data_IF_441016715408
#
_entry.id   IF_441016715408
#
_cell.length_a   1.000
_cell.length_b   1.000
_cell.length_c   1.000
_cell.angle_alpha   90.00
_cell.angle_beta   90.00
_cell.angle_gamma   90.00
#
_symmetry.space_group_name_H-M   'P 1'
#
loop_
_entity.id
_entity.type
_entity.pdbx_description
1 polymer ?
#
# COMPACT_ATOMS: atom_id res chain seq x y z
N UNK A 1 7.94 -5.03 5.10
CA UNK A 1 7.99 -5.75 6.19
C UNK A 1 6.35 -6.65 6.29
N UNK A 2 5.10 -4.58 5.62
CA UNK A 2 3.99 -5.19 5.72
C UNK A 2 3.65 -5.97 4.19
N UNK A 3 4.51 -5.48 3.09
CA UNK A 3 4.39 -5.71 1.87
C UNK A 3 4.90 -7.14 1.61
N UNK A 4 5.90 -7.37 1.91
CA UNK A 4 6.44 -8.64 2.10
C UNK A 4 6.04 -9.71 2.61
N UNK A 5 4.78 -9.55 4.01
CA UNK A 5 3.83 -10.20 4.40
C UNK A 5 2.78 -10.72 3.25
N UNK A 6 1.93 -9.39 2.98
CA UNK A 6 1.16 -9.66 2.00
C UNK A 6 1.05 -10.10 0.93
N UNK A 7 2.55 -10.44 0.55
CA UNK A 7 2.90 -11.02 -0.91
C UNK A 7 3.11 -12.91 -0.49
N UNK A 8 2.86 -12.73 0.89
CA UNK A 8 3.11 -14.53 1.27
C UNK A 8 5.00 -14.87 1.93
N UNK A 9 5.33 -13.76 2.06
CA UNK A 9 6.59 -13.46 2.88
C UNK A 9 6.75 -13.95 4.48
N UNK A 10 7.64 -13.32 4.90
CA UNK A 10 7.47 -13.67 6.62
C UNK A 10 6.41 -12.96 7.62
N UNK A 11 5.96 -13.78 8.48
CA UNK A 11 4.93 -13.01 8.69
C UNK A 11 5.64 -11.89 10.41
N UNK A 12 6.65 -11.22 10.03
CA UNK A 12 6.95 -10.62 10.40
C UNK A 12 6.80 -8.69 10.82
N UNK A 13 5.63 -9.04 10.61
CA UNK A 13 4.69 -7.80 10.18
C UNK A 13 3.41 -8.06 11.31
N UNK A 14 3.03 -8.56 11.52
CA UNK A 14 2.29 -9.13 11.83
C UNK A 14 2.88 -9.70 13.40
N UNK A 15 3.85 -10.51 13.66
CA UNK A 15 4.25 -10.23 15.35
C UNK A 15 4.92 -9.26 15.58
N UNK A 16 5.35 -8.38 14.79
CA UNK A 16 5.85 -6.94 15.99
C UNK A 16 4.71 -5.82 15.45
N UNK A 17 3.86 -5.82 14.91
CA UNK A 17 2.78 -4.94 14.61
C UNK A 17 1.41 -5.72 15.50
N UNK A 18 1.07 -6.79 15.37
CA UNK A 18 -0.53 -7.53 15.35
C UNK A 18 -1.17 -7.56 13.97
N UNK A 19 -2.76 -7.53 14.13
CA UNK A 19 -3.23 -7.72 12.97
C UNK A 19 -3.82 -6.44 12.38
N UNK A 20 -3.54 -6.43 10.99
CA UNK A 20 -2.99 -5.37 10.03
C UNK A 20 -3.79 -3.86 10.31
N UNK A 21 -5.35 -4.12 10.41
CA UNK A 21 -6.19 -3.09 10.78
C UNK A 21 -6.08 -1.77 10.06
N UNK A 22 -6.02 -1.64 8.59
CA UNK A 22 -5.19 -0.70 7.63
C UNK A 22 -5.65 0.70 7.84
N UNK A 23 -7.47 0.93 7.87
CA UNK A 23 -8.10 1.72 8.10
C UNK A 23 -7.96 2.18 9.25
N UNK A 24 -8.19 1.71 10.29
CA UNK A 24 -8.19 1.40 11.45
C UNK A 24 -7.25 2.73 11.73
N UNK A 25 -5.64 2.09 11.34
CA UNK A 25 -4.42 3.02 12.22
C UNK A 25 -4.54 4.22 10.97
N UNK A 26 -5.00 4.44 10.23
CA UNK A 26 -5.05 5.10 8.93
C UNK A 26 -6.23 6.62 9.92
N UNK A 27 -6.68 6.54 10.54
CA UNK A 27 -8.04 7.24 10.67
C UNK A 27 -7.55 8.20 11.55
N UNK A 28 -5.86 8.37 12.36
CA UNK A 28 -5.60 9.12 12.71
C UNK A 28 -5.25 10.65 12.40
N UNK A 29 -5.02 10.31 10.28
CA UNK A 29 -4.78 11.43 9.54
C UNK A 29 -6.08 11.49 8.48
N UNK A 30 -6.04 12.67 8.19
CA UNK A 30 -6.95 13.10 7.56
C UNK A 30 -6.32 12.91 6.20
N UNK A 31 -7.13 11.63 5.57
CA UNK A 31 -7.05 11.25 4.05
C UNK A 31 -8.01 11.94 3.24
N UNK A 32 -7.77 12.90 2.32
CA UNK A 32 -8.43 13.27 1.22
C UNK A 32 -8.45 12.60 -0.23
N UNK A 33 -9.01 12.62 -1.09
CA UNK A 33 -8.53 12.29 -2.64
C UNK A 33 -7.39 12.47 -2.73
N UNK A 34 -6.68 14.20 -2.69
CA UNK A 34 -5.24 15.00 -2.87
C UNK A 34 -3.83 13.96 -2.66
N UNK A 35 -4.18 13.96 -1.29
CA UNK A 35 -3.26 13.12 -0.13
C UNK A 35 -3.50 11.48 -0.86
N UNK A 36 -4.23 11.19 -1.19
CA UNK A 36 -3.90 9.31 -2.01
C UNK A 36 -3.55 9.58 -3.27
N UNK A 37 -3.70 10.93 -4.09
CA UNK A 37 -3.08 11.04 -5.16
C UNK A 37 -2.10 11.12 -5.43
N UNK A 38 -1.13 11.95 -4.33
CA UNK A 38 -0.05 12.42 -3.94
C UNK A 38 0.58 10.87 -3.72
N UNK A 39 0.06 10.15 -3.10
CA UNK A 39 0.45 8.76 -2.55
C UNK A 39 0.29 7.91 -3.06
N UNK A 40 -0.03 7.98 -3.97
CA UNK A 40 0.10 6.99 -5.72
C UNK A 40 1.23 7.28 -6.34
N UNK A 41 1.35 8.82 -6.47
CA UNK A 41 2.35 9.12 -7.67
C UNK A 41 3.41 8.86 -7.13
N UNK A 42 4.03 9.18 -5.90
CA UNK A 42 5.54 8.65 -5.12
C UNK A 42 5.04 7.14 -5.19
N UNK A 43 4.64 6.03 -4.98
CA UNK A 43 4.43 4.75 -5.38
C UNK A 43 5.12 4.62 -7.00
N UNK A 44 3.89 5.07 -7.94
CA UNK A 44 4.42 4.93 -9.30
C UNK A 44 5.79 4.48 -9.39
N UNK A 45 6.53 5.87 -9.18
CA UNK A 45 7.74 6.64 -9.41
C UNK A 45 8.39 4.94 -8.41
N UNK A 46 7.88 4.72 -7.22
CA UNK A 46 9.03 3.27 -6.50
C UNK A 46 8.66 2.29 -7.34
N UNK A 47 7.60 1.89 -7.79
CA UNK A 47 7.37 0.53 -8.63
C UNK A 47 8.07 0.47 -10.09
N UNK A 48 7.95 1.79 -10.57
CA UNK A 48 9.15 1.90 -11.89
C UNK A 48 10.02 1.83 -11.58
N UNK A 49 10.75 2.38 -10.83
CA UNK A 49 12.59 1.69 -9.81
C UNK A 49 12.31 0.46 -10.05
N UNK A 50 11.61 -0.34 -10.03
CA UNK A 50 11.74 -1.89 -9.09
C UNK A 50 12.13 -2.30 -10.78
N UNK A 51 11.91 -2.18 -11.50
CA UNK A 51 12.03 -2.73 -12.92
C UNK A 51 11.48 -3.91 -13.37
N UNK A 52 10.23 -3.91 -12.57
CA UNK A 52 9.64 -5.24 -12.58
C UNK A 52 9.19 -5.85 -14.01
N UNK A 53 8.80 -7.01 -14.60
CA UNK A 53 8.25 -7.51 -15.45
C UNK A 53 6.73 -7.05 -15.70
N UNK A 54 6.65 -6.66 -16.53
CA UNK A 54 4.82 -6.01 -16.79
C UNK A 54 3.78 -6.63 -16.08
N UNK A 55 3.64 -8.11 -16.31
CA UNK A 55 2.96 -8.66 -15.13
C UNK A 55 3.06 -8.69 -13.86
N UNK A 56 4.19 -8.29 -12.62
CA UNK A 56 4.18 -7.96 -11.63
C UNK A 56 3.97 -6.66 -11.52
N UNK A 57 3.88 -5.85 -12.55
CA UNK A 57 3.74 -4.64 -12.60
C UNK A 57 2.41 -4.10 -11.77
N UNK A 58 1.54 -4.50 -12.85
CA UNK A 58 0.12 -4.72 -12.79
C UNK A 58 -0.26 -5.17 -11.99
N UNK A 59 0.24 -6.19 -11.38
CA UNK A 59 -0.55 -7.03 -10.23
C UNK A 59 -0.37 -6.01 -8.95
N UNK A 60 1.14 -5.20 -8.85
CA UNK A 60 1.48 -4.78 -7.70
C UNK A 60 0.33 -3.35 -7.49
N UNK A 61 0.81 -2.70 -9.08
CA UNK A 61 0.15 -1.49 -8.85
C UNK A 61 -1.22 -1.40 -8.84
N UNK A 62 -2.50 -2.72 -9.32
CA UNK A 62 -3.45 -2.71 -8.76
C UNK A 62 -3.99 -2.82 -7.50
N UNK A 63 -2.71 -3.58 -6.55
CA UNK A 63 -3.25 -3.81 -5.46
C UNK A 63 -3.40 -2.20 -4.50
N UNK A 64 -1.76 -1.61 -4.82
CA UNK A 64 -1.73 -0.32 -4.31
C UNK A 64 -2.66 0.50 -4.27
N UNK A 65 -3.36 0.64 -5.58
CA UNK A 65 -4.50 1.91 -5.86
C UNK A 65 -5.72 1.17 -5.60
N UNK A 66 -6.17 0.21 -5.17
CA UNK A 66 -7.29 -0.31 -4.54
C UNK A 66 -7.12 0.19 -3.13
N UNK A 67 -5.95 -0.39 -2.40
CA UNK A 67 -5.09 -0.29 -1.17
C UNK A 67 -5.27 1.85 -0.59
N UNK A 68 -5.15 2.35 -1.67
CA UNK A 68 -5.18 3.65 -1.54
C UNK A 68 -6.19 4.37 -1.40
N UNK A 69 -7.17 4.03 -2.13
CA UNK A 69 -8.62 4.27 -2.30
C UNK A 69 -9.52 3.61 -1.30
N UNK A 70 -8.81 2.99 -0.35
CA UNK A 70 -9.62 1.99 0.86
C UNK A 70 -9.56 2.99 2.07
N UNK A 71 -8.31 3.89 1.99
CA UNK A 71 -7.85 4.40 2.87
C UNK A 71 -8.37 5.93 3.30
N UNK A 72 -9.09 6.24 2.20
CA UNK A 72 -9.78 7.78 1.97
C UNK A 72 -10.65 7.54 2.79
N UNK A 73 -10.54 8.79 3.94
CA UNK A 73 -11.59 8.74 4.99
C UNK A 73 -11.92 10.62 5.20
N UNK A 74 -11.81 11.23 4.48
CA UNK A 74 -12.20 12.65 3.95
C UNK A 74 -12.70 12.91 2.93
#
# INVERSE_FOLDING_TARGET
MFLEQYWGGPRTYQERRGHPRLRMRHMPFRIDAAARDTWLRHMRAAVDSAELSPLHDEILWDYLERAAHSMVNS
#
